data_IF_532748021474
#
_entry.id   IF_532748021474
#
_cell.length_a   1.000
_cell.length_b   1.000
_cell.length_c   1.000
_cell.angle_alpha   90.00
_cell.angle_beta   90.00
_cell.angle_gamma   90.00
#
_symmetry.space_group_name_H-M   'P 1'
#
loop_
_entity.id
_entity.type
_entity.pdbx_description
1 polymer ?
#
# COMPACT_ATOMS: atom_id res chain seq x y z
N UNK A 1 -21.45 44.08 12.90
CA UNK A 1 -21.98 43.21 12.06
C UNK A 1 -20.71 42.23 12.46
N UNK A 2 -20.83 41.07 13.84
CA UNK A 2 -19.67 40.04 14.13
C UNK A 2 -20.08 38.81 13.14
N UNK A 3 -18.95 38.78 11.74
CA UNK A 3 -18.82 38.00 10.89
C UNK A 3 -19.28 36.44 11.48
N UNK A 4 -20.16 36.22 10.53
CA UNK A 4 -20.46 34.56 10.87
C UNK A 4 -19.19 34.14 11.57
N UNK A 5 -18.13 33.51 10.92
CA UNK A 5 -17.11 33.43 10.85
C UNK A 5 -16.41 33.56 11.99
N UNK A 6 -16.24 34.25 12.70
CA UNK A 6 -16.30 34.52 14.24
C UNK A 6 -16.96 33.94 15.58
N UNK A 7 -18.33 33.87 15.03
CA UNK A 7 -19.41 32.97 15.47
C UNK A 7 -18.73 31.50 15.49
N UNK A 8 -18.78 30.79 14.73
CA UNK A 8 -18.16 29.36 13.85
C UNK A 8 -16.25 29.18 14.98
N UNK A 9 -16.14 30.39 15.16
CA UNK A 9 -14.39 30.35 15.30
C UNK A 9 -14.60 30.07 16.87
N UNK A 10 -15.32 30.78 17.63
CA UNK A 10 -15.51 30.68 19.38
C UNK A 10 -16.26 29.58 19.35
N UNK A 11 -17.39 29.00 18.64
CA UNK A 11 -18.18 27.92 18.84
C UNK A 11 -17.30 26.79 19.18
N UNK A 12 -15.99 26.63 17.99
CA UNK A 12 -15.35 25.50 17.57
C UNK A 12 -13.92 25.18 18.90
N UNK A 13 -13.36 26.38 19.27
CA UNK A 13 -12.77 26.83 20.32
C UNK A 13 -13.19 26.16 21.96
N UNK A 14 -14.66 26.45 21.81
CA UNK A 14 -15.63 25.88 22.94
C UNK A 14 -15.72 24.32 22.95
N UNK A 15 -15.49 23.99 22.22
CA UNK A 15 -16.07 22.59 21.53
C UNK A 15 -15.03 22.13 21.62
N UNK A 16 -13.28 22.31 21.34
CA UNK A 16 -12.63 21.72 21.74
C UNK A 16 -12.38 21.74 23.07
N UNK A 17 -12.34 22.75 23.82
CA UNK A 17 -11.46 22.52 25.42
C UNK A 17 -13.11 22.13 26.09
N UNK A 18 -14.07 21.88 25.98
CA UNK A 18 -14.79 20.78 26.47
C UNK A 18 -14.86 19.56 25.57
N UNK A 19 -14.12 18.89 24.54
CA UNK A 19 -13.57 17.92 24.33
C UNK A 19 -12.66 16.72 24.89
N UNK A 20 -11.43 18.40 25.50
CA UNK A 20 -10.27 18.24 26.25
C UNK A 20 -10.10 18.09 27.79
N UNK A 21 -11.19 18.81 28.32
CA UNK A 21 -11.94 18.62 29.56
C UNK A 21 -12.51 17.24 30.01
N UNK A 22 -13.11 16.09 29.01
CA UNK A 22 -13.74 15.07 29.10
C UNK A 22 -13.04 14.61 29.00
N UNK A 23 -11.93 14.47 27.97
CA UNK A 23 -10.58 13.29 28.00
C UNK A 23 -10.47 13.24 29.46
N UNK A 24 -9.89 14.33 29.92
CA UNK A 24 -8.83 14.52 31.13
C UNK A 24 -9.62 13.95 32.20
N UNK A 25 -11.09 14.50 32.49
CA UNK A 25 -12.42 13.51 33.17
C UNK A 25 -12.57 11.81 32.61
N UNK A 26 -12.18 11.42 31.94
CA UNK A 26 -12.16 10.15 31.49
C UNK A 26 -10.84 9.19 31.76
N UNK A 27 -9.66 9.59 31.66
CA UNK A 27 -8.25 9.73 32.30
C UNK A 27 -8.29 9.47 33.33
N UNK A 28 -8.82 10.74 34.26
CA UNK A 28 -8.91 10.81 35.67
C UNK A 28 -9.69 9.61 36.26
N UNK A 29 -11.15 9.24 35.50
CA UNK A 29 -11.52 8.05 36.25
C UNK A 29 -11.43 6.53 35.99
N UNK A 30 -10.54 6.21 34.79
CA UNK A 30 -9.74 5.32 34.27
C UNK A 30 -8.75 5.36 35.56
N UNK A 31 -8.13 6.02 36.41
CA UNK A 31 -6.55 6.03 37.12
C UNK A 31 -7.27 5.93 38.73
N UNK A 32 -8.45 5.90 39.02
CA UNK A 32 -8.97 5.69 40.45
C UNK A 32 -9.44 4.34 40.88
N UNK A 33 -8.38 3.36 40.33
CA UNK A 33 -7.96 2.23 41.81
C UNK A 33 -6.95 1.80 41.16
N UNK A 34 -5.88 2.25 41.29
CA UNK A 34 -4.11 0.69 42.32
C UNK A 34 -3.92 1.64 43.23
N UNK A 35 -4.28 0.73 44.34
CA UNK A 35 -3.83 0.81 45.79
C UNK A 35 -2.09 0.66 45.59
N UNK A 36 -1.37 1.23 45.33
CA UNK A 36 0.02 1.19 45.19
C UNK A 36 0.96 1.72 46.65
N UNK A 37 0.81 0.62 47.71
CA UNK A 37 1.99 0.33 48.66
C UNK A 37 3.37 0.40 47.35
N UNK A 38 4.17 1.87 47.83
CA UNK A 38 4.84 2.42 46.70
C UNK A 38 6.15 1.21 46.80
N UNK A 39 6.77 1.43 45.89
CA UNK A 39 7.81 2.63 45.51
C UNK A 39 8.26 3.04 43.98
N UNK A 40 8.92 4.22 43.71
CA UNK A 40 8.16 5.22 42.55
C UNK A 40 8.30 4.62 41.44
N UNK A 41 7.54 5.00 40.68
CA UNK A 41 7.61 4.20 38.83
C UNK A 41 7.58 5.78 38.35
N UNK A 42 8.69 5.82 37.59
CA UNK A 42 8.90 6.93 36.55
C UNK A 42 7.55 7.16 35.70
N UNK A 43 7.25 8.08 35.51
CA UNK A 43 6.02 8.48 34.31
C UNK A 43 6.57 7.32 32.99
N UNK A 44 6.26 6.51 32.70
CA UNK A 44 6.52 6.00 31.36
C UNK A 44 5.53 7.02 30.42
N UNK A 45 6.73 7.61 29.00
CA UNK A 45 6.01 8.59 28.19
C UNK A 45 4.86 7.86 27.58
N UNK A 46 3.75 7.87 27.41
CA UNK A 46 2.45 7.89 27.30
C UNK A 46 1.83 8.84 25.67
N UNK A 47 3.06 9.53 25.40
CA UNK A 47 3.53 10.27 24.37
C UNK A 47 3.64 9.64 22.83
N UNK A 48 4.02 8.19 22.90
CA UNK A 48 4.02 8.52 21.31
C UNK A 48 3.01 7.74 20.19
N UNK A 49 1.80 7.71 21.25
CA UNK A 49 0.27 7.12 20.85
C UNK A 49 -0.39 8.01 20.66
N UNK A 50 -0.60 9.01 21.23
CA UNK A 50 -1.17 10.30 21.38
C UNK A 50 -0.20 11.00 20.12
N UNK A 51 0.49 10.89 19.63
CA UNK A 51 1.13 11.82 18.39
C UNK A 51 0.84 10.94 17.10
N UNK A 52 0.75 9.30 17.37
CA UNK A 52 0.12 8.66 15.98
C UNK A 52 -1.08 8.88 15.51
N UNK A 53 -1.86 9.06 17.14
CA UNK A 53 -3.78 9.26 16.37
C UNK A 53 -3.94 10.84 16.28
N UNK A 54 -2.73 11.76 16.78
CA UNK A 54 -2.91 13.06 16.20
C UNK A 54 -2.35 13.09 14.50
N UNK A 55 -1.94 12.31 14.36
CA UNK A 55 -1.56 12.27 12.56
C UNK A 55 -2.46 11.78 11.96
N UNK A 56 -2.84 10.81 12.28
CA UNK A 56 -4.35 9.82 11.85
C UNK A 56 -5.40 10.93 11.47
N UNK A 57 -5.92 11.78 12.80
CA UNK A 57 -7.22 12.35 12.70
C UNK A 57 -6.76 13.70 11.52
N UNK A 58 -5.65 14.49 11.58
CA UNK A 58 -4.78 15.15 11.10
C UNK A 58 -4.83 14.91 9.35
N UNK A 59 -4.18 14.00 9.16
CA UNK A 59 -4.57 13.31 7.99
C UNK A 59 -5.57 13.04 6.88
N UNK A 60 -7.18 12.08 8.41
CA UNK A 60 -8.24 12.04 7.85
C UNK A 60 -9.23 13.31 7.52
N UNK A 61 -8.51 14.73 8.43
CA UNK A 61 -9.29 15.46 7.94
C UNK A 61 -9.05 16.61 6.83
N UNK A 62 -7.15 16.75 6.62
CA UNK A 62 -6.77 17.19 5.30
C UNK A 62 -7.72 16.59 4.08
N UNK A 63 -8.27 14.91 3.91
CA UNK A 63 -8.69 13.99 3.25
C UNK A 63 -10.24 14.56 2.69
N UNK A 64 -11.09 14.84 4.18
CA UNK A 64 -12.50 15.21 4.36
C UNK A 64 -12.08 16.99 3.48
N UNK A 65 -11.23 17.78 3.61
CA UNK A 65 -11.59 19.08 3.84
C UNK A 65 -11.25 19.31 2.21
N UNK A 66 -10.36 18.18 1.72
CA UNK A 66 -10.49 18.25 -0.04
C UNK A 66 -10.76 17.63 -1.08
N UNK A 67 -11.92 17.39 -0.86
CA UNK A 67 -12.89 16.47 -1.80
C UNK A 67 -12.27 16.23 -3.23
N UNK A 68 -12.09 16.99 -3.40
CA UNK A 68 -11.18 16.85 -5.08
C UNK A 68 -10.25 16.01 -5.24
N UNK A 69 -9.33 16.16 -4.33
CA UNK A 69 -8.52 14.89 -4.24
C UNK A 69 -8.72 13.51 -4.03
N UNK A 70 -9.86 13.10 -3.26
CA UNK A 70 -10.24 12.39 -3.24
C UNK A 70 -11.10 11.82 -4.53
N UNK A 71 -11.52 12.57 -5.88
CA UNK A 71 -11.67 12.30 -6.82
C UNK A 71 -10.76 11.88 -7.53
N UNK A 72 -9.33 12.70 -7.57
CA UNK A 72 -8.36 12.27 -8.45
C UNK A 72 -7.63 11.02 -7.90
N UNK A 73 -7.99 10.39 -6.55
CA UNK A 73 -7.70 8.96 -6.33
C UNK A 73 -8.86 7.83 -6.65
N UNK A 74 -10.02 8.67 -6.86
CA UNK A 74 -11.00 7.67 -7.13
C UNK A 74 -11.34 7.21 -8.96
N UNK A 75 -10.66 8.34 -9.62
CA UNK A 75 -10.72 8.76 -10.95
C UNK A 75 -9.38 7.70 -11.23
N UNK A 76 -8.54 7.60 -10.67
CA UNK A 76 -7.11 6.63 -11.22
C UNK A 76 -7.50 4.91 -10.10
N UNK A 77 -8.34 4.78 -9.49
CA UNK A 77 -8.64 3.80 -8.85
C UNK A 77 -9.34 2.73 -9.55
N UNK A 78 -10.62 3.88 -10.62
CA UNK A 78 -11.69 3.40 -11.25
C UNK A 78 -11.16 3.42 -13.31
N UNK A 79 -10.14 4.81 -13.36
CA UNK A 79 -9.39 4.52 -15.01
C UNK A 79 -8.46 2.97 -15.06
N UNK A 80 -7.90 2.52 -13.60
CA UNK A 80 -7.39 1.17 -13.50
C UNK A 80 -8.31 0.27 -13.80
N UNK A 81 -9.87 0.52 -13.29
CA UNK A 81 -10.35 -0.74 -13.97
C UNK A 81 -11.36 -0.76 -14.96
N UNK A 82 -11.25 0.36 -15.61
CA UNK A 82 -12.02 0.54 -16.61
C UNK A 82 -11.30 0.64 -17.96
N UNK A 83 -10.44 0.27 -18.55
CA UNK A 83 -9.96 0.46 -20.21
C UNK A 83 -9.50 -0.44 -20.84
N UNK A 84 -10.43 -1.84 -20.70
CA UNK A 84 -10.36 -2.71 -21.97
C UNK A 84 -10.55 -2.09 -23.09
N UNK A 85 -9.70 -1.51 -23.89
CA UNK A 85 -9.45 -1.17 -25.53
C UNK A 85 -8.52 -0.49 -25.75
N UNK A 86 -7.77 -1.29 -26.59
CA UNK A 86 -7.15 -1.10 -27.54
C UNK A 86 -6.93 -2.57 -28.27
N UNK A 87 -7.41 -3.21 -29.33
CA UNK A 87 -6.85 -3.98 -29.85
C UNK A 87 -6.75 -5.79 -29.42
N UNK A 88 -8.08 -6.38 -30.05
CA UNK A 88 -7.49 -7.88 -30.45
C UNK A 88 -6.53 -8.37 -31.44
N UNK A 89 -5.71 -8.55 -31.29
CA UNK A 89 -4.71 -9.40 -32.36
C UNK A 89 -4.82 -10.20 -31.60
N UNK A 90 -5.55 -11.01 -32.75
CA UNK A 90 -5.69 -12.71 -32.65
C UNK A 90 -4.20 -13.04 -32.93
N UNK A 91 -3.96 -13.22 -31.60
CA UNK A 91 -2.49 -14.42 -31.66
C UNK A 91 -3.10 -15.78 -32.06
N UNK A 92 -3.09 -16.45 -32.75
CA UNK A 92 -3.59 -18.25 -33.24
C UNK A 92 -2.33 -18.98 -31.97
N UNK A 93 -3.15 -19.80 -31.25
CA UNK A 93 -3.19 -20.59 -30.92
C UNK A 93 -2.52 -21.50 -31.80
N UNK A 94 -1.33 -21.71 -31.82
CA UNK A 94 -0.95 -23.31 -32.85
C UNK A 94 0.38 -23.96 -31.37
N UNK A 95 0.26 -24.95 -31.30
CA UNK A 95 1.62 -25.76 -30.67
C UNK A 95 1.98 -26.18 -29.50
N UNK A 96 1.49 -27.04 -28.42
CA UNK A 96 2.35 -27.70 -27.38
C UNK A 96 3.52 -27.84 -28.45
N UNK A 97 4.41 -27.16 -27.78
CA UNK A 97 5.74 -27.25 -28.21
C UNK A 97 6.62 -26.97 -26.50
N UNK A 98 7.15 -27.81 -25.95
CA UNK A 98 8.19 -27.36 -25.43
C UNK A 98 9.18 -26.84 -25.73
N UNK A 99 9.06 -25.49 -25.14
CA UNK A 99 10.93 -24.37 -25.60
C UNK A 99 11.21 -24.23 -24.49
N UNK A 100 11.83 -25.04 -23.85
CA UNK A 100 13.02 -25.01 -23.36
C UNK A 100 13.93 -23.57 -23.45
N UNK A 101 14.22 -22.56 -23.12
CA UNK A 101 14.74 -21.67 -23.06
C UNK A 101 15.11 -20.10 -23.07
N UNK A 102 13.52 -19.38 -22.39
CA UNK A 102 12.74 -18.61 -22.26
C UNK A 102 11.59 -18.65 -21.17
N UNK A 103 11.76 -19.75 -20.36
CA UNK A 103 10.30 -19.89 -19.63
C UNK A 103 10.09 -18.93 -18.29
N UNK A 104 9.36 -18.16 -19.03
CA UNK A 104 8.97 -16.62 -17.97
C UNK A 104 7.65 -17.31 -17.20
N UNK A 105 7.26 -18.20 -16.54
CA UNK A 105 5.99 -18.67 -15.64
C UNK A 105 6.72 -17.80 -14.29
N UNK A 106 5.98 -17.25 -14.31
CA UNK A 106 5.73 -16.21 -13.05
C UNK A 106 5.06 -16.80 -11.68
N UNK A 107 4.27 -17.25 -12.50
CA UNK A 107 2.72 -17.59 -11.55
C UNK A 107 2.04 -18.94 -12.24
N UNK A 108 1.52 -20.23 -11.16
CA UNK A 108 1.24 -21.37 -11.83
C UNK A 108 0.17 -21.27 -12.73
N UNK A 109 -0.84 -19.89 -12.22
CA UNK A 109 -1.92 -19.40 -13.12
C UNK A 109 -1.62 -18.56 -14.06
N UNK A 110 -2.10 -19.44 -15.44
CA UNK A 110 -1.68 -18.52 -16.56
C UNK A 110 -2.25 -17.53 -16.55
N UNK A 111 -3.32 -17.26 -16.26
CA UNK A 111 -3.42 -15.46 -16.32
C UNK A 111 -2.93 -14.15 -14.85
N UNK A 112 -2.81 -14.63 -13.96
CA UNK A 112 -1.52 -14.42 -13.13
C UNK A 112 -0.21 -13.94 -14.03
N UNK A 113 0.58 -15.43 -14.58
CA UNK A 113 1.29 -15.21 -15.05
C UNK A 113 1.64 -13.77 -16.07
N UNK A 114 0.23 -14.18 -17.35
CA UNK A 114 0.48 -12.99 -18.31
C UNK A 114 -0.44 -11.59 -17.81
N UNK A 115 -0.83 -11.80 -16.76
CA UNK A 115 -0.58 -10.21 -15.50
C UNK A 115 0.97 -9.81 -15.58
N UNK A 116 1.59 -10.20 -15.04
CA UNK A 116 2.92 -9.94 -14.42
C UNK A 116 3.84 -9.97 -15.67
N UNK A 117 3.67 -10.51 -16.47
CA UNK A 117 4.34 -10.24 -17.63
C UNK A 117 3.73 -8.55 -18.66
N UNK A 118 2.54 -8.77 -18.67
CA UNK A 118 1.94 -7.55 -19.12
C UNK A 118 2.70 -6.73 -20.56
N UNK A 119 3.34 -7.52 -21.08
CA UNK A 119 3.93 -7.15 -22.18
C UNK A 119 5.40 -6.83 -22.65
N UNK A 120 5.93 -7.34 -21.24
CA UNK A 120 7.62 -7.56 -21.16
C UNK A 120 8.25 -7.68 -22.25
N UNK A 121 9.12 -7.03 -22.94
CA UNK A 121 10.01 -7.44 -23.99
C UNK A 121 11.29 -8.73 -22.89
N UNK A 122 11.93 -9.67 -24.13
CA UNK A 122 12.98 -10.56 -23.32
C UNK A 122 14.06 -9.82 -22.79
N UNK A 123 14.71 -8.21 -22.86
CA UNK A 123 15.76 -8.35 -22.29
C UNK A 123 15.21 -7.31 -20.64
N UNK A 124 13.87 -6.61 -20.63
CA UNK A 124 13.01 -6.59 -19.59
C UNK A 124 12.61 -7.46 -18.58
N UNK A 125 12.41 -8.50 -19.50
CA UNK A 125 11.78 -10.04 -17.85
C UNK A 125 13.31 -10.62 -17.53
N UNK A 126 14.49 -10.50 -18.50
CA UNK A 126 15.97 -10.99 -17.91
C UNK A 126 16.27 -9.91 -16.49
N UNK A 127 15.94 -8.76 -16.46
CA UNK A 127 15.87 -7.23 -15.47
C UNK A 127 14.81 -7.86 -14.29
N UNK A 128 13.73 -7.98 -14.60
CA UNK A 128 12.74 -8.97 -13.53
C UNK A 128 13.02 -9.96 -12.91
N UNK A 129 13.72 -10.58 -13.89
CA UNK A 129 14.65 -11.87 -13.15
C UNK A 129 15.46 -11.24 -12.22
N UNK A 130 16.11 -10.48 -12.24
CA UNK A 130 17.28 -9.94 -11.56
C UNK A 130 16.57 -9.71 -10.29
N UNK A 131 15.57 -8.46 -10.14
CA UNK A 131 14.96 -7.98 -9.00
C UNK A 131 14.66 -9.01 -8.18
N UNK A 132 13.52 -10.03 -9.01
CA UNK A 132 13.12 -11.21 -8.08
C UNK A 132 13.70 -12.27 -7.62
N UNK A 133 15.23 -12.65 -7.90
CA UNK A 133 16.32 -13.11 -7.65
C UNK A 133 16.82 -12.39 -5.98
N UNK A 134 16.40 -11.22 -6.60
CA UNK A 134 17.03 -10.37 -5.19
C UNK A 134 16.21 -10.21 -4.14
N UNK A 135 14.74 -10.02 -4.32
CA UNK A 135 13.73 -9.95 -3.25
C UNK A 135 13.73 -11.54 -2.78
N UNK A 136 13.98 -12.50 -3.49
CA UNK A 136 13.94 -13.92 -3.05
C UNK A 136 15.25 -14.02 -1.74
N UNK A 137 16.27 -13.64 -1.96
CA UNK A 137 17.42 -13.92 -1.07
C UNK A 137 17.35 -12.37 -0.15
N UNK A 138 16.88 -11.40 0.02
CA UNK A 138 16.50 -10.74 0.78
C UNK A 138 15.44 -10.29 1.83
N UNK A 139 13.82 -10.76 1.07
CA UNK A 139 12.80 -10.21 1.03
C UNK A 139 12.49 -8.97 0.66
N UNK A 140 11.32 -8.69 1.60
CA UNK A 140 10.94 -7.41 0.32
C UNK A 140 11.69 -6.34 0.28
N UNK A 141 11.89 -5.95 -0.79
CA UNK A 141 12.41 -5.04 -1.49
C UNK A 141 11.62 -3.41 -1.17
N UNK A 142 12.63 -2.40 -1.15
CA UNK A 142 12.07 -0.87 -1.40
C UNK A 142 12.31 -0.63 -2.17
N UNK A 143 11.34 0.41 -2.81
CA UNK A 143 11.20 1.13 -3.83
C UNK A 143 12.36 1.28 -4.63
N UNK A 144 13.65 1.78 -3.85
CA UNK A 144 14.53 2.79 -4.28
C UNK A 144 15.76 1.73 -4.77
N UNK A 145 15.34 0.47 -4.47
CA UNK A 145 16.26 -0.82 -4.93
C UNK A 145 15.69 -1.31 -6.08
N UNK A 146 14.28 -1.48 -5.53
CA UNK A 146 13.57 -2.18 -7.35
C UNK A 146 14.04 -1.00 -8.29
N UNK A 147 13.96 0.23 -8.21
CA UNK A 147 14.48 1.11 -9.35
C UNK A 147 15.56 1.03 -9.99
N UNK A 148 16.49 1.19 -8.85
CA UNK A 148 18.10 0.58 -9.00
C UNK A 148 18.18 -1.10 -10.04
N UNK A 149 17.90 -1.73 -9.60
CA UNK A 149 17.78 -3.17 -10.12
C UNK A 149 17.24 -3.37 -11.42
N UNK A 150 15.86 -2.74 -11.40
CA UNK A 150 15.05 -2.66 -12.44
C UNK A 150 15.91 -1.50 -14.02
N UNK A 151 16.86 -0.80 -13.74
CA UNK A 151 17.75 0.77 -14.42
C UNK A 151 16.41 1.73 -14.56
N UNK A 152 15.46 1.68 -13.75
CA UNK A 152 14.54 2.68 -13.87
C UNK A 152 13.65 2.41 -14.93
N UNK A 153 13.29 1.30 -15.39
CA UNK A 153 12.59 0.85 -16.17
C UNK A 153 11.45 0.45 -15.50
N UNK A 154 10.38 1.31 -15.86
CA UNK A 154 8.92 1.62 -15.51
C UNK A 154 7.98 0.63 -15.22
N UNK A 155 8.30 -0.19 -16.54
CA UNK A 155 7.33 -1.31 -16.75
C UNK A 155 8.04 -2.43 -16.00
N UNK A 156 9.55 -2.47 -15.83
CA UNK A 156 9.80 -3.52 -14.73
C UNK A 156 9.57 -3.67 -13.45
N UNK A 157 9.75 -2.55 -13.22
CA UNK A 157 9.27 -1.74 -11.56
C UNK A 157 7.89 -2.47 -11.33
N UNK A 158 6.97 -1.91 -12.27
CA UNK A 158 5.42 -2.31 -12.52
C UNK A 158 5.54 -3.90 -12.19
N UNK A 159 5.98 -4.91 -12.69
CA UNK A 159 5.89 -5.97 -13.69
C UNK A 159 6.42 -7.02 -11.99
N UNK A 160 7.53 -6.25 -11.28
CA UNK A 160 7.74 -6.64 -9.90
C UNK A 160 6.16 -6.32 -8.71
N UNK A 161 5.70 -5.39 -8.97
CA UNK A 161 4.74 -5.46 -7.72
C UNK A 161 3.23 -5.81 -8.45
N UNK A 162 3.22 -6.07 -9.38
CA UNK A 162 2.30 -6.93 -9.72
C UNK A 162 2.43 -8.64 -9.58
N UNK A 163 3.95 -9.03 -9.54
CA UNK A 163 4.08 -10.50 -8.91
C UNK A 163 4.08 -10.46 -7.37
N UNK A 164 4.17 -9.40 -6.54
CA UNK A 164 3.63 -8.80 -5.23
C UNK A 164 2.80 -9.29 -4.85
N UNK A 165 1.62 -8.88 -6.11
CA UNK A 165 0.22 -8.96 -5.51
C UNK A 165 -0.51 -10.23 -5.64
N UNK A 166 0.23 -11.04 -7.13
CA UNK A 166 0.25 -12.50 -7.07
C UNK A 166 0.66 -13.00 -6.07
N UNK A 167 2.02 -13.18 -5.69
CA UNK A 167 2.19 -14.00 -4.03
C UNK A 167 1.37 -13.76 -2.84
N UNK A 168 1.13 -12.46 -2.73
CA UNK A 168 0.10 -11.63 -1.78
C UNK A 168 -1.42 -12.61 -1.49
N UNK A 169 -1.97 -13.03 -2.80
CA UNK A 169 -3.29 -13.34 -3.11
C UNK A 169 -3.85 -14.69 -2.61
N UNK A 170 -2.45 -15.59 -1.79
CA UNK A 170 -3.46 -16.28 -1.26
C UNK A 170 -4.09 -17.23 -1.61
N UNK A 171 -4.15 -18.16 -2.70
CA UNK A 171 -5.20 -18.74 -3.51
C UNK A 171 -4.51 -20.31 -3.14
N UNK A 172 -4.94 -21.12 -2.67
CA UNK A 172 -4.74 -22.60 -2.72
C UNK A 172 -4.22 -23.49 -4.19
N UNK A 173 -4.48 -22.95 -4.92
CA UNK A 173 -4.09 -23.84 -5.86
C UNK A 173 -3.04 -22.88 -6.84
N UNK A 174 -2.69 -21.67 -6.36
CA UNK A 174 -1.99 -20.57 -7.56
C UNK A 174 -0.29 -20.29 -6.46
N UNK A 175 0.43 -20.43 -7.39
CA UNK A 175 1.95 -20.38 -6.42
C UNK A 175 3.17 -19.47 -7.43
N UNK A 176 3.12 -18.01 -6.76
CA UNK A 176 4.31 -17.67 -7.33
C UNK A 176 5.50 -18.60 -7.76
N UNK A 177 5.86 -18.15 -8.87
CA UNK A 177 7.43 -19.22 -9.12
C UNK A 177 8.64 -18.18 -9.39
N UNK A 178 9.94 -18.07 -8.68
CA UNK A 178 10.91 -17.31 -8.65
C UNK A 178 11.70 -18.28 -10.03
N UNK A 179 12.89 -17.39 -10.32
CA UNK A 179 13.84 -17.29 -11.81
C UNK A 179 14.30 -18.95 -11.61
N UNK A 180 14.64 -18.98 -10.19
CA UNK A 180 15.13 -20.47 -10.14
C UNK A 180 15.05 -21.47 -10.02
N UNK A 181 13.46 -21.49 -9.91
CA UNK A 181 12.48 -22.65 -9.91
C UNK A 181 11.45 -22.82 -10.64
N UNK A 182 12.17 -22.14 -12.34
CA UNK A 182 11.45 -22.53 -13.43
C UNK A 182 11.95 -23.69 -14.14
#
# INVERSE_FOLDING_TARGET
>A
MQSRTMILLVVALVAVGFFLYMLEKFFNSLGAKVEVTNPPHEPKPLMPWFLLFAFLMIGGYYLLSHPEKLHDLRVDLLTVSMNPSAEPREFFDTGSSRRSGLGAGYDTDPSNNRYIIGGLKIQQLKKLDRVLEFDKRNGYLNETTVERLADSDEDVVRAYYRFLKCKNLMRSSNTVIYPDER
#
